data_IF_342582693797
#
_entry.id   IF_342582693797
#
_cell.length_a   1.000
_cell.length_b   1.000
_cell.length_c   1.000
_cell.angle_alpha   90.00
_cell.angle_beta   90.00
_cell.angle_gamma   90.00
#
_symmetry.space_group_name_H-M   'P 1'
#
loop_
_entity.id
_entity.type
_entity.pdbx_description
1 polymer ?
#
# COMPACT_ATOMS: atom_id res chain seq x y z
N UNK A 1 2.36 -5.92 20.20
CA UNK A 1 2.18 -5.91 19.03
C UNK A 1 3.77 -5.66 18.59
N UNK A 2 4.25 -6.95 17.71
CA UNK A 2 5.84 -6.87 17.32
C UNK A 2 6.27 -6.16 15.81
N UNK A 3 7.07 -5.11 15.70
CA UNK A 3 7.60 -4.60 14.90
C UNK A 3 8.16 -5.38 14.06
N UNK A 4 8.23 -5.55 12.93
CA UNK A 4 9.36 -6.33 12.47
C UNK A 4 10.39 -5.55 11.85
N UNK A 5 11.90 -6.22 11.71
CA UNK A 5 12.86 -5.92 11.99
C UNK A 5 12.40 -4.53 9.91
N UNK A 6 12.92 -3.25 10.00
CA UNK A 6 13.00 -2.99 8.73
C UNK A 6 14.13 -3.90 7.75
N UNK A 7 15.37 -4.10 8.05
CA UNK A 7 16.73 -5.00 6.81
C UNK A 7 15.96 -5.84 6.80
N UNK A 8 15.49 -6.85 7.29
CA UNK A 8 14.55 -7.94 7.14
C UNK A 8 12.96 -8.20 6.35
N UNK A 9 12.63 -7.30 6.49
CA UNK A 9 11.40 -6.66 5.44
C UNK A 9 11.70 -6.41 4.27
N UNK A 10 13.32 -5.14 4.24
CA UNK A 10 13.48 -4.68 2.94
C UNK A 10 13.81 -6.55 2.24
N UNK A 11 14.79 -7.54 2.33
CA UNK A 11 15.22 -8.69 1.91
C UNK A 11 13.62 -8.74 1.71
N UNK A 12 13.19 -9.29 2.49
CA UNK A 12 11.72 -10.34 2.13
C UNK A 12 11.09 -9.45 0.72
N UNK A 13 11.24 -8.14 0.56
CA UNK A 13 10.45 -7.39 -0.39
C UNK A 13 11.19 -7.48 -1.23
N UNK A 14 12.57 -7.56 -1.38
CA UNK A 14 13.31 -7.55 -2.63
C UNK A 14 12.73 -9.13 -3.34
N UNK A 15 12.47 -9.87 -2.74
CA UNK A 15 11.98 -11.23 -3.01
C UNK A 15 11.27 -11.94 -3.14
N UNK A 16 9.83 -11.30 -3.57
CA UNK A 16 8.29 -11.06 -3.56
C UNK A 16 8.60 -11.18 -5.28
N UNK A 17 8.04 -11.54 -5.99
CA UNK A 17 7.89 -12.24 -7.42
C UNK A 17 6.64 -12.20 -7.69
N UNK A 18 5.74 -11.87 -7.99
CA UNK A 18 4.26 -11.91 -8.73
C UNK A 18 4.09 -13.23 -9.63
N UNK A 19 2.78 -13.27 -10.36
CA UNK A 19 2.70 -15.16 -10.97
C UNK A 19 3.49 -14.84 -12.21
N UNK A 20 3.73 -13.72 -12.27
CA UNK A 20 4.88 -13.27 -14.15
C UNK A 20 6.40 -13.63 -13.78
N UNK A 21 7.01 -13.50 -12.63
CA UNK A 21 8.41 -13.73 -12.22
C UNK A 21 8.68 -12.01 -11.67
N UNK A 22 7.45 -11.23 -12.01
CA UNK A 22 8.24 -10.14 -11.71
C UNK A 22 8.36 -8.96 -10.43
N UNK A 23 9.38 -8.21 -10.09
CA UNK A 23 9.74 -7.95 -8.69
C UNK A 23 8.96 -7.03 -8.41
N UNK A 24 8.39 -6.65 -7.33
CA UNK A 24 7.23 -5.48 -6.87
C UNK A 24 8.66 -4.23 -7.57
N UNK A 25 7.42 -3.15 -7.97
CA UNK A 25 7.72 -1.94 -9.18
C UNK A 25 8.45 -1.13 -7.72
N UNK A 26 10.01 -0.67 -8.55
CA UNK A 26 9.98 0.40 -7.89
C UNK A 26 9.50 1.64 -7.03
N UNK A 27 8.80 2.07 -7.80
CA UNK A 27 8.11 3.36 -7.07
C UNK A 27 6.92 2.92 -6.36
N UNK A 28 6.62 1.75 -5.93
CA UNK A 28 5.96 1.33 -4.97
C UNK A 28 6.06 0.52 -3.93
N UNK A 29 6.99 0.13 -3.84
CA UNK A 29 8.30 -0.85 -3.11
C UNK A 29 8.13 0.01 -1.76
N UNK A 30 8.62 1.09 -1.65
CA UNK A 30 8.72 1.92 -0.37
C UNK A 30 7.46 1.77 0.77
N UNK A 31 6.28 2.13 -0.34
CA UNK A 31 4.91 1.58 0.32
C UNK A 31 4.85 0.71 1.16
N UNK A 32 5.31 -0.65 -0.07
CA UNK A 32 4.94 -1.60 0.46
C UNK A 32 5.60 -2.02 1.32
N UNK A 33 7.18 -2.01 1.57
CA UNK A 33 8.24 -1.86 2.61
C UNK A 33 7.49 -1.50 4.24
N UNK A 34 6.85 -0.31 3.94
CA UNK A 34 6.39 0.23 5.05
C UNK A 34 5.05 -0.23 5.79
N UNK A 35 4.03 -0.84 4.96
CA UNK A 35 3.09 -1.35 5.44
C UNK A 35 3.74 -2.74 5.87
N UNK A 36 4.45 -3.52 5.68
CA UNK A 36 4.72 -5.06 5.88
C UNK A 36 5.67 -4.80 6.98
N UNK A 37 6.42 -3.67 7.03
CA UNK A 37 7.32 -3.32 8.31
C UNK A 37 5.91 -3.61 9.74
N UNK A 38 4.77 -3.09 9.54
CA UNK A 38 3.81 -2.93 10.50
C UNK A 38 2.77 -4.06 10.37
N UNK A 39 3.24 -5.26 9.60
CA UNK A 39 2.54 -6.16 10.17
C UNK A 39 1.29 -6.52 9.33
N UNK A 40 1.53 -5.42 8.27
CA UNK A 40 0.13 -5.84 7.07
C UNK A 40 0.37 -5.95 5.77
N UNK A 41 -0.42 -7.70 5.57
CA UNK A 41 -0.25 -8.30 4.32
C UNK A 41 -0.39 -7.52 2.83
N UNK A 42 0.41 -7.53 2.42
CA UNK A 42 0.31 -6.78 0.97
C UNK A 42 -0.13 -7.94 0.00
N UNK A 43 -1.11 -8.21 -0.57
CA UNK A 43 -1.20 -9.41 -1.78
C UNK A 43 -0.70 -9.35 -2.96
N UNK A 44 -1.06 -7.79 -3.04
CA UNK A 44 -0.97 -6.76 -4.59
C UNK A 44 -0.16 -5.78 -4.77
N UNK A 45 0.53 -5.48 -5.19
CA UNK A 45 0.79 -4.20 -5.81
C UNK A 45 1.10 -3.83 -6.91
N UNK A 46 0.73 -2.34 -7.53
CA UNK A 46 1.24 -1.74 -8.61
C UNK A 46 0.94 -0.02 -8.31
N UNK A 47 2.49 0.45 -9.31
CA UNK A 47 2.99 1.54 -9.20
C UNK A 47 2.35 2.43 -10.07
N UNK A 48 1.26 1.77 -10.77
CA UNK A 48 0.56 2.43 -11.70
C UNK A 48 0.96 3.10 -13.02
N UNK A 49 0.40 2.61 -14.18
CA UNK A 49 1.14 2.23 -15.76
C UNK A 49 0.57 3.80 -16.37
N UNK A 50 0.72 4.03 -17.39
CA UNK A 50 0.05 5.20 -18.53
C UNK A 50 -0.04 4.22 -19.88
N UNK A 51 -0.71 4.60 -20.50
CA UNK A 51 -0.97 3.87 -22.07
C UNK A 51 -0.54 5.27 -22.57
N UNK A 52 -0.51 6.41 -22.80
CA UNK A 52 0.11 7.51 -23.68
C UNK A 52 0.35 9.18 -22.06
N UNK A 53 0.76 10.01 -22.54
CA UNK A 53 1.29 11.12 -21.90
C UNK A 53 -0.16 11.36 -21.20
N UNK A 54 -1.07 11.37 -21.82
CA UNK A 54 -2.22 11.92 -20.75
C UNK A 54 -3.26 10.77 -20.70
N UNK A 55 -2.88 9.64 -21.10
CA UNK A 55 -4.20 8.54 -20.44
C UNK A 55 -3.17 7.41 -19.59
N UNK A 56 -3.76 7.58 -18.22
CA UNK A 56 -3.43 6.83 -17.22
C UNK A 56 -4.20 5.24 -17.49
N UNK A 57 -3.65 4.39 -17.31
CA UNK A 57 -4.43 3.05 -17.36
C UNK A 57 -4.92 2.84 -15.93
N UNK A 58 -3.35 2.89 -14.74
CA UNK A 58 -3.51 2.56 -13.16
C UNK A 58 -2.88 3.61 -12.79
N UNK A 59 -3.17 3.06 -11.71
CA UNK A 59 -2.98 4.44 -10.25
C UNK A 59 -1.89 3.59 -9.59
N UNK A 60 -0.95 3.98 -8.81
CA UNK A 60 -0.59 3.39 -7.40
C UNK A 60 -1.60 2.83 -6.30
N UNK A 61 -1.62 1.15 -6.05
CA UNK A 61 -2.42 0.78 -5.46
C UNK A 61 -1.62 -0.32 -4.59
N UNK A 62 -2.03 -0.79 -3.52
CA UNK A 62 -1.79 -2.15 -2.78
C UNK A 62 -3.15 -2.82 -2.04
N UNK A 63 -3.17 -3.82 -2.21
CA UNK A 63 -3.81 -4.62 -2.35
C UNK A 63 -3.33 -4.85 -0.02
N UNK A 64 -4.33 -4.97 0.53
CA UNK A 64 -4.32 -5.39 1.68
C UNK A 64 -5.52 -6.44 2.16
N UNK A 65 -5.31 -7.23 3.09
CA UNK A 65 -6.31 -7.75 4.19
C UNK A 65 -7.37 -7.49 4.85
N UNK A 66 -8.46 -7.53 4.70
CA UNK A 66 -9.31 -7.19 5.83
C UNK A 66 -9.24 -6.84 7.08
N UNK A 67 -8.38 -7.81 7.60
CA UNK A 67 -8.16 -8.12 8.81
C UNK A 67 -7.20 -6.44 9.38
N UNK A 68 -6.54 -5.94 8.29
CA UNK A 68 -5.66 -4.78 8.46
C UNK A 68 -6.36 -3.48 8.72
N UNK A 69 -7.36 -3.18 8.09
CA UNK A 69 -8.21 -2.17 8.07
C UNK A 69 -8.30 -0.69 9.13
N UNK A 70 -8.26 -1.46 10.55
CA UNK A 70 -8.24 -0.63 11.17
C UNK A 70 -6.66 -0.01 11.35
N UNK A 71 -5.96 -0.77 11.53
CA UNK A 71 -4.41 -0.54 11.54
C UNK A 71 -3.95 0.12 10.06
N UNK A 72 -4.11 0.24 9.07
CA UNK A 72 -4.15 1.05 8.09
C UNK A 72 -4.55 2.25 7.85
N UNK A 73 -5.81 2.36 8.19
CA UNK A 73 -7.27 3.80 8.60
C UNK A 73 -5.94 4.79 9.88
N UNK A 74 -5.66 4.07 10.77
CA UNK A 74 -4.21 4.87 11.61
C UNK A 74 -3.16 5.60 11.09
N UNK A 75 -2.71 4.45 10.21
CA UNK A 75 -1.05 4.69 9.50
C UNK A 75 -1.44 6.25 8.56
N UNK A 76 -2.76 6.07 7.60
CA UNK A 76 -2.94 6.97 6.80
C UNK A 76 -3.34 8.10 7.51
N UNK A 77 -4.21 8.40 8.50
CA UNK A 77 -4.16 9.54 9.61
C UNK A 77 -3.17 10.53 10.25
N UNK A 78 -1.99 9.69 10.77
CA UNK A 78 -0.80 9.43 11.27
C UNK A 78 0.60 10.16 10.05
N UNK A 79 -0.13 10.14 8.56
CA UNK A 79 0.51 10.77 7.37
C UNK A 79 0.53 12.38 7.88
N UNK A 80 -0.78 12.75 8.18
CA UNK A 80 -1.60 13.67 8.14
C UNK A 80 -1.79 14.28 6.46
N UNK A 81 -1.16 13.25 5.55
CA UNK A 81 -1.54 13.75 4.01
C UNK A 81 -2.95 12.89 3.59
N UNK A 82 -3.97 13.88 3.55
CA UNK A 82 -5.16 13.36 2.49
C UNK A 82 -5.22 12.78 0.93
N UNK A 83 -3.68 12.16 0.92
CA UNK A 83 -3.58 11.28 -0.32
C UNK A 83 -3.82 10.15 -0.91
N UNK A 84 -3.79 9.20 0.97
CA UNK A 84 -4.61 8.00 0.56
C UNK A 84 -6.00 7.37 1.19
N UNK A 85 -6.43 7.02 0.56
CA UNK A 85 -7.64 6.05 0.62
C UNK A 85 -8.29 4.79 1.24
N UNK A 86 -8.77 3.80 1.51
CA UNK A 86 -8.67 2.82 1.15
C UNK A 86 -10.51 2.44 1.23
N UNK A 87 -10.41 1.78 0.08
CA UNK A 87 -11.71 1.35 -0.82
C UNK A 87 -11.84 -0.01 -0.55
N UNK A 88 -13.37 -0.33 -0.30
CA UNK A 88 -13.79 -1.62 -0.43
C UNK A 88 -13.84 -2.15 -1.00
N UNK A 89 -13.65 -3.79 -2.07
CA UNK A 89 -14.01 -3.84 -3.12
C UNK A 89 -14.80 -5.37 -2.99
N UNK A 90 -16.11 -5.29 -3.48
CA UNK A 90 -16.71 -6.79 -3.61
C UNK A 90 -16.77 -7.42 -4.66
N UNK A 91 -16.34 -8.54 -4.89
CA UNK A 91 -16.19 -9.65 -6.00
C UNK A 91 -17.15 -10.80 -5.67
N UNK A 92 -17.06 -11.49 -6.24
CA UNK A 92 -17.48 -13.03 -6.25
C UNK A 92 -16.61 -14.11 -6.43
N UNK A 93 -15.78 -15.02 -6.21
CA UNK A 93 -14.99 -15.99 -6.36
C UNK A 93 -15.56 -16.54 -8.03
N UNK A 94 -15.10 -17.38 -8.44
CA UNK A 94 -15.49 -17.99 -9.44
C UNK A 94 -16.47 -19.03 -9.24
N UNK A 95 -16.72 -19.43 -7.84
CA UNK A 95 -17.96 -20.44 -7.09
C UNK A 95 -19.03 -18.93 -6.65
N UNK A 96 -18.91 -18.13 -6.79
CA UNK A 96 -20.25 -17.33 -6.60
C UNK A 96 -19.81 -16.53 -4.88
N UNK A 97 -18.96 -17.06 -4.57
CA UNK A 97 -18.46 -16.66 -2.48
C UNK A 97 -18.06 -15.37 -2.41
N UNK A 98 -18.97 -14.66 -1.94
CA UNK A 98 -18.74 -13.00 -2.26
C UNK A 98 -17.33 -12.70 -1.42
N UNK A 99 -16.47 -12.08 -1.94
CA UNK A 99 -15.09 -11.68 -1.07
C UNK A 99 -15.09 -10.25 -0.97
N UNK A 100 -14.17 -9.82 -0.08
CA UNK A 100 -14.18 -8.80 0.25
C UNK A 100 -12.85 -8.03 0.17
N UNK A 101 -12.19 -7.32 -0.49
CA UNK A 101 -10.80 -6.93 -0.66
C UNK A 101 -10.31 -5.26 -0.51
N UNK A 102 -9.51 -5.15 0.52
CA UNK A 102 -9.03 -3.07 0.31
C UNK A 102 -7.94 -3.14 -0.14
N UNK A 103 -8.51 -2.11 -0.96
CA UNK A 103 -7.63 -1.05 -1.60
C UNK A 103 -7.08 0.20 -1.14
N UNK A 104 -5.54 0.02 -0.70
CA UNK A 104 -5.22 1.32 -0.66
C UNK A 104 -4.98 2.17 -1.83
N UNK A 105 -5.22 3.06 -2.07
CA UNK A 105 -5.12 3.97 -3.52
C UNK A 105 -5.06 5.66 -2.89
N UNK A 106 -4.58 6.33 -3.80
CA UNK A 106 -4.20 7.65 -4.24
C UNK A 106 -6.05 8.20 -3.94
N UNK A 107 -6.33 9.36 -2.86
CA UNK A 107 -7.46 10.28 -2.98
C UNK A 107 -7.19 11.15 -4.05
N UNK A 108 -8.47 11.28 -4.64
CA UNK A 108 -8.79 11.71 -5.72
C UNK A 108 -7.66 11.51 -7.45
N UNK A 109 -7.85 9.96 -7.34
CA UNK A 109 -6.62 9.68 -8.17
C UNK A 109 -6.76 10.10 -9.65
N UNK A 110 -8.23 10.62 -10.05
CA UNK A 110 -8.75 10.56 -11.81
C UNK A 110 -8.02 11.94 -12.01
N UNK A 111 -8.26 12.98 -11.27
CA UNK A 111 -7.49 14.50 -11.11
C UNK A 111 -5.84 14.21 -11.05
N UNK A 112 -5.23 13.56 -10.93
CA UNK A 112 -3.89 14.00 -10.25
C UNK A 112 -2.87 13.00 -11.44
N UNK A 113 -2.12 13.45 -11.43
CA UNK A 113 -0.64 13.21 -12.48
C UNK A 113 -0.17 11.64 -12.21
N UNK A 114 -0.13 10.83 -12.53
CA UNK A 114 0.55 9.59 -12.48
C UNK A 114 1.85 9.94 -11.71
N UNK A 115 2.82 11.04 -12.19
CA UNK A 115 4.11 11.00 -11.20
C UNK A 115 3.95 11.39 -9.86
N UNK A 116 2.94 12.54 -9.92
CA UNK A 116 2.65 13.10 -8.26
C UNK A 116 2.29 12.42 -7.44
N UNK A 117 1.55 11.15 -7.91
CA UNK A 117 0.70 10.05 -7.09
C UNK A 117 2.11 8.88 -6.88
N UNK A 118 2.85 8.85 -7.75
CA UNK A 118 3.75 8.12 -7.22
C UNK A 118 4.95 8.03 -6.48
N UNK A 119 5.50 9.84 -6.43
CA UNK A 119 5.74 10.44 -5.55
C UNK A 119 5.05 10.38 -3.95
N UNK A 120 3.49 10.89 -4.13
CA UNK A 120 3.34 10.43 -3.12
C UNK A 120 3.07 8.91 -2.25
N UNK A 121 3.19 8.04 -3.14
CA UNK A 121 3.46 6.58 -2.71
C UNK A 121 4.92 6.28 -2.27
N UNK A 122 6.01 7.02 -2.72
CA UNK A 122 7.58 6.83 -1.91
C UNK A 122 7.36 7.62 -0.56
N UNK A 123 6.80 9.02 -0.44
CA UNK A 123 6.99 9.70 0.78
C UNK A 123 6.01 9.04 2.11
N UNK A 124 5.18 8.66 1.46
CA UNK A 124 4.02 7.63 2.32
C UNK A 124 5.04 6.64 3.01
N UNK A 125 5.84 5.79 2.01
CA UNK A 125 6.15 4.93 2.05
C UNK A 125 7.47 5.15 2.85
N UNK A 126 8.26 5.86 3.00
CA UNK A 126 9.59 6.45 3.68
C UNK A 126 8.69 6.52 5.19
N UNK A 127 7.75 7.78 5.33
CA UNK A 127 7.20 7.73 6.25
C UNK A 127 6.90 6.88 7.42
N UNK A 128 6.49 5.86 6.69
CA UNK A 128 6.08 4.30 7.27
C UNK A 128 7.11 3.84 7.55
N UNK A 129 8.16 3.90 7.37
CA UNK A 129 9.78 3.41 7.57
C UNK A 129 10.55 4.30 8.78
N UNK A 130 10.17 5.57 8.80
CA UNK A 130 10.82 6.37 10.17
C UNK A 130 10.02 6.43 11.10
N UNK A 131 8.77 6.06 11.23
CA UNK A 131 7.92 6.02 11.68
C UNK A 131 8.41 5.21 13.62
N UNK A 132 8.80 6.19 14.76
CA UNK A 132 8.71 5.35 15.82
C UNK A 132 8.18 3.83 16.16
N UNK A 133 9.51 3.12 16.54
CA UNK A 133 8.70 1.57 16.70
C UNK A 133 7.48 1.53 17.79
N UNK A 134 7.66 2.32 19.01
CA UNK A 134 6.36 2.05 19.96
C UNK A 134 4.92 3.32 19.44
N UNK A 135 5.11 3.54 18.23
CA UNK A 135 3.86 4.44 18.06
C UNK A 135 2.83 4.07 18.17
N UNK A 136 2.15 2.52 18.00
CA UNK A 136 0.57 2.64 17.98
C UNK A 136 0.46 2.48 19.85
N UNK A 137 1.55 2.26 20.45
CA UNK A 137 1.15 2.26 21.82
C UNK A 137 1.42 3.11 22.40
N UNK A 138 2.01 4.25 21.93
CA UNK A 138 2.37 5.69 22.23
C UNK A 138 0.08 6.62 22.08
N UNK A 139 -0.12 5.99 20.33
CA UNK A 139 -1.67 6.76 20.43
C UNK A 139 -3.00 5.37 20.67
N UNK A 140 -2.65 5.21 21.75
CA UNK A 140 -3.50 3.93 21.98
C UNK A 140 -4.21 2.97 21.25
N UNK A 141 -3.24 1.87 20.82
CA UNK A 141 -4.19 0.47 20.50
C UNK A 141 -3.72 0.13 21.71
#
# INVERSE_FOLDING_TARGET
MKLRDLEEVKREVEEIRDESGKRVDEKIKPLVIGLRRWGINTEFSCQGHRRSKSEVLSFPSVEISPKDYKKVKKLISAFGGNSWILKKERWSTKEGIPKITLRLVPRNKNGRKLIRMQKDAIEFGKFLQELPEDWFKRNKL
#
